data_IF_012563716919
#
_entry.id   IF_012563716919
#
_cell.length_a   1.000
_cell.length_b   1.000
_cell.length_c   1.000
_cell.angle_alpha   90.00
_cell.angle_beta   90.00
_cell.angle_gamma   90.00
#
_symmetry.space_group_name_H-M   'P 1'
#
loop_
_entity.id
_entity.type
_entity.pdbx_description
1 polymer ?
#
# COMPACT_ATOMS: atom_id res chain seq x y z
N UNK A 1 75.47 -48.00 71.61
CA UNK A 1 73.70 -48.77 71.42
C UNK A 1 72.61 -47.64 71.64
N UNK A 2 71.90 -47.20 70.43
CA UNK A 2 71.25 -47.97 69.73
C UNK A 2 69.81 -47.61 70.16
N UNK A 3 68.22 -46.99 69.47
CA UNK A 3 68.39 -46.52 68.78
C UNK A 3 66.98 -45.70 68.47
N UNK A 4 67.14 -43.82 67.86
CA UNK A 4 66.10 -43.53 68.22
C UNK A 4 65.09 -43.64 66.53
N UNK A 5 64.03 -44.13 67.01
CA UNK A 5 62.97 -44.42 66.23
C UNK A 5 62.04 -42.99 65.85
N UNK A 6 62.90 -42.27 65.03
CA UNK A 6 61.63 -41.01 64.24
C UNK A 6 60.83 -41.41 63.33
N UNK A 7 59.56 -41.72 63.95
CA UNK A 7 58.19 -42.36 62.92
C UNK A 7 57.76 -40.58 62.30
N UNK A 8 58.34 -40.35 61.19
CA UNK A 8 57.85 -39.70 60.26
C UNK A 8 56.84 -39.86 59.07
N UNK A 9 56.05 -40.04 59.68
CA UNK A 9 54.83 -40.33 58.65
C UNK A 9 54.50 -39.01 57.36
N UNK A 10 54.74 -39.59 55.87
CA UNK A 10 55.12 -39.33 55.10
C UNK A 10 53.62 -37.96 55.00
N UNK A 11 54.03 -36.74 55.21
CA UNK A 11 53.10 -36.16 54.69
C UNK A 11 52.26 -35.75 52.81
N UNK A 12 50.79 -36.15 53.15
CA UNK A 12 49.86 -36.53 52.22
C UNK A 12 49.99 -35.18 51.23
N UNK A 13 50.65 -35.44 50.26
CA UNK A 13 50.47 -33.57 49.36
C UNK A 13 48.76 -33.99 48.06
N UNK A 14 47.81 -33.30 48.65
CA UNK A 14 46.56 -32.96 48.54
C UNK A 14 46.85 -32.74 46.98
N UNK A 15 46.71 -33.85 46.36
CA UNK A 15 46.56 -33.52 44.30
C UNK A 15 45.73 -31.98 44.07
N UNK A 16 46.14 -31.99 43.02
CA UNK A 16 45.31 -30.83 42.16
C UNK A 16 43.96 -30.73 42.10
N UNK A 17 43.19 -30.07 42.66
CA UNK A 17 41.55 -30.18 42.70
C UNK A 17 41.17 -30.47 41.50
N UNK A 18 40.49 -31.20 41.33
CA UNK A 18 40.07 -31.59 40.03
C UNK A 18 39.10 -31.13 38.99
N UNK A 19 39.49 -31.10 37.56
CA UNK A 19 38.96 -29.87 36.65
C UNK A 19 37.73 -29.90 36.87
N UNK A 20 37.40 -28.66 36.48
CA UNK A 20 35.78 -28.26 36.93
C UNK A 20 35.28 -29.07 35.99
N UNK A 21 33.77 -29.62 36.14
CA UNK A 21 32.89 -30.38 35.30
C UNK A 21 32.56 -29.43 34.03
N UNK A 22 32.44 -29.86 32.60
CA UNK A 22 32.68 -29.53 31.57
C UNK A 22 31.25 -29.31 31.23
N UNK A 23 31.18 -27.48 30.82
CA UNK A 23 30.22 -26.84 30.55
C UNK A 23 29.45 -28.11 29.35
N UNK A 24 27.88 -28.39 29.81
CA UNK A 24 27.18 -29.27 29.10
C UNK A 24 27.07 -28.42 27.38
N UNK A 25 27.57 -29.20 26.57
CA UNK A 25 27.22 -28.51 25.10
C UNK A 25 25.66 -28.51 24.91
N UNK A 26 25.39 -27.44 24.68
CA UNK A 26 23.62 -26.90 24.06
C UNK A 26 23.59 -27.93 22.96
N UNK A 27 21.60 -28.23 23.67
CA UNK A 27 21.20 -29.35 22.40
C UNK A 27 21.59 -28.84 21.00
N UNK A 28 21.32 -29.85 20.21
CA UNK A 28 20.94 -29.82 18.70
C UNK A 28 19.95 -29.20 17.84
N UNK A 29 18.87 -29.18 19.13
CA UNK A 29 17.27 -28.36 17.99
C UNK A 29 17.97 -27.01 19.01
N UNK A 30 18.20 -26.29 19.72
CA UNK A 30 18.97 -24.97 20.07
C UNK A 30 19.39 -24.65 18.96
N UNK A 31 20.80 -25.26 18.56
CA UNK A 31 21.59 -24.28 17.34
C UNK A 31 20.51 -24.80 16.47
N UNK A 32 19.42 -25.56 15.94
CA UNK A 32 18.69 -25.84 14.87
C UNK A 32 17.85 -24.62 14.67
N UNK A 33 17.18 -24.49 15.89
CA UNK A 33 16.44 -23.40 16.16
C UNK A 33 16.99 -21.57 16.14
N UNK A 34 18.61 -21.56 16.62
CA UNK A 34 18.92 -20.33 16.30
C UNK A 34 19.13 -20.45 14.69
N UNK A 35 20.08 -21.65 14.19
CA UNK A 35 19.91 -21.61 12.62
C UNK A 35 18.39 -21.09 11.72
N UNK A 36 17.76 -21.36 12.30
CA UNK A 36 16.29 -20.74 11.44
C UNK A 36 15.89 -19.69 11.47
N UNK A 37 16.31 -18.89 12.90
CA UNK A 37 16.04 -17.92 13.37
C UNK A 37 16.89 -16.60 12.58
N UNK A 38 17.88 -17.19 12.36
CA UNK A 38 18.84 -16.45 11.58
C UNK A 38 18.74 -16.34 10.41
N UNK A 39 18.52 -17.57 9.90
CA UNK A 39 17.75 -17.94 8.02
C UNK A 39 16.73 -16.48 8.35
N UNK A 40 15.79 -17.20 9.00
CA UNK A 40 14.25 -15.74 8.95
C UNK A 40 14.77 -14.60 8.86
N UNK A 41 15.82 -14.07 9.62
CA UNK A 41 16.26 -12.25 10.09
C UNK A 41 17.09 -12.34 8.49
N UNK A 42 17.53 -13.35 8.35
CA UNK A 42 18.42 -13.14 6.82
C UNK A 42 17.18 -12.72 5.30
N UNK A 43 16.24 -13.65 5.42
CA UNK A 43 15.08 -13.51 4.71
C UNK A 43 14.51 -12.07 4.61
N UNK A 44 14.20 -11.83 5.97
CA UNK A 44 13.41 -10.68 5.93
C UNK A 44 14.27 -9.02 5.37
N UNK A 45 15.47 -9.05 5.82
CA UNK A 45 16.63 -8.03 5.58
C UNK A 45 16.35 -8.55 4.18
N UNK A 46 16.89 -9.48 3.75
CA UNK A 46 17.11 -9.54 1.85
C UNK A 46 15.90 -9.04 1.46
N UNK A 47 14.84 -9.00 1.42
CA UNK A 47 13.24 -8.83 1.06
C UNK A 47 13.01 -7.17 1.35
N UNK A 48 13.36 -6.56 2.48
CA UNK A 48 13.54 -5.34 3.03
C UNK A 48 14.58 -4.93 1.76
N UNK A 49 15.81 -4.93 1.33
CA UNK A 49 17.48 -4.67 0.57
C UNK A 49 16.37 -5.17 -0.82
N UNK A 50 15.85 -5.56 -1.05
CA UNK A 50 14.84 -5.93 -2.48
C UNK A 50 14.40 -4.95 -2.71
N UNK A 51 13.16 -4.40 -1.55
CA UNK A 51 12.14 -3.45 -1.60
C UNK A 51 13.39 -2.01 -1.78
N UNK A 52 14.48 -2.10 -0.94
CA UNK A 52 14.96 -0.99 -1.00
C UNK A 52 15.65 -0.85 -2.70
N UNK A 53 16.37 -1.74 -3.40
CA UNK A 53 16.42 -1.90 -4.70
C UNK A 53 15.62 -1.37 -5.89
N UNK A 54 14.15 -1.90 -5.36
CA UNK A 54 13.35 -1.46 -6.53
C UNK A 54 12.80 -0.05 -6.27
N UNK A 55 13.31 0.97 -5.15
CA UNK A 55 13.43 2.18 -5.33
C UNK A 55 13.60 2.84 -6.82
N UNK A 56 14.79 2.05 -6.69
CA UNK A 56 15.67 2.89 -8.06
C UNK A 56 15.97 2.14 -9.25
N UNK A 57 15.57 1.06 -9.41
CA UNK A 57 15.31 0.29 -10.61
C UNK A 57 14.13 -0.51 -11.46
N UNK A 58 13.81 -0.27 -12.53
CA UNK A 58 12.43 -0.58 -12.86
C UNK A 58 12.06 -2.10 -12.42
N UNK A 59 11.24 -2.63 -12.06
CA UNK A 59 10.35 -3.99 -10.59
C UNK A 59 10.50 -4.87 -12.30
N UNK A 60 11.40 -6.08 -12.39
CA UNK A 60 11.72 -6.77 -13.34
C UNK A 60 10.51 -7.78 -13.66
N UNK A 61 10.19 -7.76 -12.92
CA UNK A 61 8.64 -8.63 -13.02
C UNK A 61 7.99 -9.15 -11.56
N UNK A 62 6.42 -9.59 -11.95
CA UNK A 62 5.46 -10.00 -10.55
C UNK A 62 5.16 -11.38 -10.98
N UNK A 63 4.83 -11.73 -9.45
CA UNK A 63 4.28 -13.20 -9.50
C UNK A 63 3.16 -13.48 -10.32
N UNK A 64 2.06 -12.28 -10.57
CA UNK A 64 1.03 -12.52 -10.78
C UNK A 64 1.51 -12.39 -12.92
N UNK A 65 2.29 -11.87 -13.24
CA UNK A 65 3.17 -12.17 -14.89
C UNK A 65 3.44 -13.15 -14.88
N UNK A 66 4.74 -14.28 -13.37
CA UNK A 66 4.79 -15.23 -13.62
C UNK A 66 3.91 -16.46 -13.89
N UNK A 67 2.49 -15.95 -13.31
CA UNK A 67 1.54 -16.76 -13.10
C UNK A 67 0.85 -17.03 -14.94
N UNK A 68 0.62 -15.62 -15.07
CA UNK A 68 -0.05 -15.70 -16.61
C UNK A 68 0.63 -15.97 -17.57
N UNK A 69 2.19 -16.35 -17.66
CA UNK A 69 3.20 -16.90 -18.35
C UNK A 69 2.82 -18.55 -18.33
N UNK A 70 2.60 -18.97 -17.25
CA UNK A 70 2.41 -20.40 -16.79
C UNK A 70 1.44 -20.84 -17.32
N UNK A 71 0.30 -19.97 -17.37
CA UNK A 71 -1.09 -20.64 -17.92
C UNK A 71 -1.35 -20.02 -19.45
N UNK A 72 -0.27 -20.02 -19.89
CA UNK A 72 -0.18 -19.49 -21.37
C UNK A 72 -0.67 -18.48 -22.19
N UNK A 73 -0.98 -17.37 -21.10
CA UNK A 73 -1.38 -16.09 -21.79
C UNK A 73 0.01 -15.30 -22.12
N UNK A 74 -0.24 -14.22 -23.44
CA UNK A 74 1.25 -13.76 -23.69
C UNK A 74 1.29 -12.69 -22.92
N UNK A 75 1.72 -12.63 -22.23
CA UNK A 75 2.30 -11.60 -21.39
C UNK A 75 3.29 -10.42 -21.65
N UNK A 76 2.33 -9.42 -22.06
CA UNK A 76 3.08 -7.71 -22.85
C UNK A 76 3.42 -7.21 -21.74
N UNK A 77 4.57 -6.62 -21.51
CA UNK A 77 5.06 -5.25 -20.44
C UNK A 77 5.96 -4.42 -21.05
N UNK A 78 6.05 -3.19 -21.13
CA UNK A 78 7.00 -2.45 -21.16
C UNK A 78 6.72 -1.28 -19.78
N UNK A 79 8.63 -1.36 -19.67
CA UNK A 79 8.24 -0.52 -18.36
C UNK A 79 9.02 1.29 -19.03
N UNK A 80 7.86 1.93 -18.77
CA UNK A 80 8.43 3.41 -18.91
C UNK A 80 8.46 4.60 -17.65
N UNK A 81 9.24 5.24 -17.49
CA UNK A 81 9.11 6.09 -16.20
C UNK A 81 8.24 6.89 -16.22
N UNK A 82 8.00 7.82 -15.07
CA UNK A 82 6.43 8.27 -14.67
C UNK A 82 6.61 9.14 -16.01
N UNK A 83 7.86 10.65 -16.57
CA UNK A 83 7.39 11.38 -17.65
C UNK A 83 7.37 10.89 -18.35
N UNK A 84 7.29 9.84 -18.56
CA UNK A 84 6.89 9.48 -19.97
C UNK A 84 5.62 8.30 -20.14
N UNK A 85 4.94 8.87 -18.69
CA UNK A 85 3.17 8.33 -18.97
C UNK A 85 2.69 10.01 -18.63
N UNK A 86 1.47 9.65 -19.45
CA UNK A 86 0.79 11.29 -19.51
C UNK A 86 -0.36 11.41 -17.95
N UNK A 87 0.28 12.53 -17.61
CA UNK A 87 -0.86 13.22 -16.50
C UNK A 87 -1.79 12.71 -15.94
N UNK A 88 -2.65 13.28 -17.34
CA UNK A 88 -3.98 12.15 -17.71
C UNK A 88 -4.16 11.18 -17.11
N UNK A 89 -3.56 10.46 -17.29
CA UNK A 89 -3.53 8.66 -16.67
C UNK A 89 -2.97 8.66 -15.02
N UNK A 90 -2.53 9.67 -14.41
CA UNK A 90 -2.08 9.72 -13.28
C UNK A 90 -3.35 10.27 -12.81
N UNK A 91 -4.09 11.37 -13.57
CA UNK A 91 -4.76 11.86 -12.24
C UNK A 91 -6.46 10.69 -12.56
N UNK A 92 -6.49 10.16 -13.56
CA UNK A 92 -7.65 9.37 -13.96
C UNK A 92 -7.52 8.38 -12.60
N UNK A 93 -5.98 7.65 -12.77
CA UNK A 93 -5.92 6.44 -11.83
C UNK A 93 -6.11 7.23 -10.21
N UNK A 94 -5.76 8.07 -10.01
CA UNK A 94 -6.25 9.03 -8.59
C UNK A 94 -7.37 9.10 -8.62
N UNK A 95 -8.48 9.49 -9.24
CA UNK A 95 -9.86 9.66 -8.86
C UNK A 95 -10.56 8.30 -9.62
N UNK A 96 -9.71 7.28 -9.70
CA UNK A 96 -10.61 5.97 -10.33
C UNK A 96 -10.80 4.91 -8.79
N UNK A 97 -9.21 5.02 -8.36
CA UNK A 97 -8.92 4.17 -7.30
C UNK A 97 -8.68 4.88 -5.68
N UNK A 98 -8.06 5.92 -5.72
CA UNK A 98 -7.57 6.10 -4.71
C UNK A 98 -7.45 8.12 -4.87
N UNK A 99 -8.38 8.84 -3.96
CA UNK A 99 -8.68 9.94 -4.49
C UNK A 99 -8.22 10.89 -3.19
N UNK A 100 -7.28 10.31 -2.02
CA UNK A 100 -6.56 10.30 -1.36
C UNK A 100 -5.58 10.67 -0.91
N UNK A 101 -4.86 9.70 -2.61
CA UNK A 101 -3.48 9.09 -2.56
C UNK A 101 -2.27 10.34 -1.49
N UNK A 102 -2.56 11.31 -2.30
CA UNK A 102 -1.55 12.18 -1.30
C UNK A 102 -2.00 12.78 -0.17
N UNK A 103 -3.05 12.06 0.50
CA UNK A 103 -3.15 12.78 1.83
C UNK A 103 -3.07 11.70 2.88
N UNK A 104 -2.98 10.39 2.34
CA UNK A 104 -2.46 9.37 3.29
C UNK A 104 -1.21 8.68 3.52
N UNK A 105 -0.70 7.66 4.39
CA UNK A 105 0.49 7.32 4.23
C UNK A 105 0.57 5.91 3.63
N UNK A 106 -0.57 5.98 2.85
CA UNK A 106 -0.38 4.35 2.18
C UNK A 106 -1.51 3.47 2.52
N UNK A 107 -2.60 4.02 3.95
CA UNK A 107 -3.86 3.27 4.36
C UNK A 107 -4.71 4.39 4.16
N UNK A 108 -5.99 4.51 3.57
CA UNK A 108 -6.91 5.33 3.54
C UNK A 108 -7.81 4.74 4.62
N UNK A 109 -8.32 5.12 6.02
CA UNK A 109 -8.53 4.64 7.17
C UNK A 109 -10.52 5.07 6.62
N UNK A 110 -10.58 6.14 6.32
CA UNK A 110 -12.13 6.76 6.15
C UNK A 110 -12.66 5.76 4.71
N UNK A 111 -11.86 5.63 4.02
CA UNK A 111 -12.50 4.70 2.86
C UNK A 111 -12.76 3.05 3.74
N UNK A 112 -12.04 2.16 4.47
CA UNK A 112 -11.88 1.15 4.96
C UNK A 112 -13.15 1.18 5.64
N UNK A 113 -13.59 2.79 6.45
CA UNK A 113 -14.55 2.69 7.40
C UNK A 113 -15.90 2.90 6.34
N UNK A 114 -15.62 3.55 5.34
CA UNK A 114 -17.10 4.21 4.40
C UNK A 114 -17.19 2.57 3.60
N UNK A 115 -16.11 1.79 3.39
CA UNK A 115 -16.84 1.01 2.49
C UNK A 115 -17.01 -0.30 3.53
N UNK A 116 -17.27 -0.80 5.07
CA UNK A 116 -17.21 -1.01 5.96
C UNK A 116 -19.00 -0.76 6.29
N UNK A 117 -19.33 0.29 6.39
CA UNK A 117 -20.25 0.80 6.35
C UNK A 117 -21.58 0.26 5.43
N UNK A 118 -21.22 0.75 4.04
CA UNK A 118 -22.11 0.73 3.01
C UNK A 118 -22.11 -1.10 2.89
N UNK A 119 -21.04 -1.30 3.29
CA UNK A 119 -20.60 -3.10 3.02
C UNK A 119 -21.73 -4.00 3.90
N UNK A 120 -22.54 -3.26 4.77
CA UNK A 120 -22.96 -3.60 6.26
C UNK A 120 -24.46 -2.75 6.29
N UNK A 121 -24.57 -1.97 5.03
CA UNK A 121 -25.92 -1.97 4.83
C UNK A 121 -26.53 -2.37 3.40
N UNK A 122 -25.69 -2.30 2.91
CA UNK A 122 -25.86 -3.52 1.54
C UNK A 122 -25.42 -5.13 1.16
N UNK A 123 -26.37 -6.08 2.23
CA UNK A 123 -25.42 -6.86 2.28
C UNK A 123 -25.55 -8.07 0.72
N UNK A 124 -26.98 -7.03 0.56
CA UNK A 124 -26.88 -7.86 -1.28
C UNK A 124 -26.10 -7.46 -2.76
N UNK A 125 -25.58 -6.31 -2.26
CA UNK A 125 -24.54 -5.74 -3.49
C UNK A 125 -23.62 -6.12 -3.12
N UNK A 126 -22.53 -5.83 -4.48
CA UNK A 126 -21.13 -5.79 -5.02
C UNK A 126 -20.71 -4.97 -4.03
N UNK A 127 -19.90 -5.98 -3.40
CA UNK A 127 -18.75 -4.99 -1.73
C UNK A 127 -18.21 -3.62 -2.65
N UNK A 128 -18.20 -2.90 -1.47
CA UNK A 128 -17.26 -2.05 -1.91
C UNK A 128 -15.74 -1.86 -1.35
N UNK A 129 -14.41 -1.83 -2.12
CA UNK A 129 -13.15 -1.97 -1.73
C UNK A 129 -13.00 -0.52 -1.06
N UNK A 130 -11.45 -0.70 -0.03
CA UNK A 130 -11.35 0.47 0.52
C UNK A 130 -9.63 -0.10 0.55
N UNK A 131 -9.08 -0.57 -0.56
CA UNK A 131 -7.62 -0.58 -1.04
C UNK A 131 -7.03 0.29 -1.71
N UNK A 132 -6.05 0.62 -1.50
CA UNK A 132 -5.48 2.31 -1.52
C UNK A 132 -4.24 2.01 -3.07
N UNK A 133 -3.99 2.79 -3.58
CA UNK A 133 -3.18 2.52 -5.17
C UNK A 133 -1.46 1.80 -4.31
N UNK A 134 -1.04 2.39 -2.74
CA UNK A 134 0.08 2.04 -2.33
C UNK A 134 -0.20 0.42 -1.89
N UNK A 135 -1.42 0.39 -1.35
CA UNK A 135 -1.87 -1.49 -0.96
C UNK A 135 -2.37 -2.21 -2.27
N UNK A 136 -2.51 -1.63 -3.52
CA UNK A 136 -2.62 -2.19 -4.42
C UNK A 136 -1.10 -2.78 -5.05
N UNK A 137 -0.04 -1.96 -4.96
CA UNK A 137 1.57 -1.91 -5.71
C UNK A 137 2.12 -2.68 -4.61
N UNK A 138 1.74 -2.69 -3.37
CA UNK A 138 2.44 -3.40 -2.74
C UNK A 138 1.93 -5.12 -2.24
N UNK A 139 0.53 -5.55 -2.74
CA UNK A 139 0.22 -6.85 -3.28
C UNK A 139 0.87 -7.25 -4.65
N UNK A 140 0.64 -6.26 -5.87
CA UNK A 140 1.07 -6.86 -7.31
C UNK A 140 2.60 -7.15 -7.12
N UNK A 141 3.84 -6.09 -6.45
CA UNK A 141 5.19 -6.38 -6.40
C UNK A 141 5.38 -7.10 -5.75
N UNK A 142 5.61 -7.31 -4.13
CA UNK A 142 5.75 -8.35 -3.08
C UNK A 142 4.55 -9.62 -3.25
N UNK A 143 3.74 -9.63 -3.75
CA UNK A 143 2.95 -10.88 -3.17
C UNK A 143 2.01 -11.53 -4.19
N UNK A 144 1.66 -12.82 -4.09
CA UNK A 144 0.62 -13.52 -5.38
C UNK A 144 -0.88 -13.46 -4.80
N UNK A 145 -2.20 -13.24 -5.81
CA UNK A 145 -3.43 -12.82 -5.70
C UNK A 145 -3.95 -14.19 -4.51
N UNK A 146 -4.41 -14.10 -3.92
CA UNK A 146 -5.37 -14.85 -2.74
C UNK A 146 -4.27 -15.22 -1.57
N UNK A 147 -4.50 -15.45 -0.40
CA UNK A 147 -4.02 -15.89 0.72
C UNK A 147 -4.38 -15.54 2.27
N UNK A 148 -5.64 -15.31 2.41
CA UNK A 148 -5.80 -14.99 3.60
C UNK A 148 -5.09 -13.72 4.95
N UNK A 149 -5.58 -13.97 6.01
CA UNK A 149 -5.03 -12.55 6.59
C UNK A 149 -3.60 -12.63 6.78
N UNK A 150 -2.48 -13.85 6.74
CA UNK A 150 -1.13 -13.25 6.94
C UNK A 150 -0.66 -12.66 5.60
N UNK A 151 -0.83 -12.86 4.60
CA UNK A 151 -0.37 -11.77 3.70
C UNK A 151 -1.25 -11.06 4.10
N UNK A 152 -2.32 -10.44 4.15
CA UNK A 152 -2.91 -9.04 4.26
C UNK A 152 -2.27 -8.70 5.18
N UNK A 153 -1.72 -8.80 6.14
CA UNK A 153 -0.39 -8.38 7.04
C UNK A 153 0.61 -8.07 6.14
N UNK A 154 1.41 -8.95 5.63
CA UNK A 154 2.28 -8.67 4.69
C UNK A 154 1.95 -7.62 4.06
N UNK A 155 1.24 -7.30 3.26
CA UNK A 155 0.66 -6.54 2.16
C UNK A 155 0.68 -5.24 3.06
N UNK A 156 0.04 -4.99 4.31
CA UNK A 156 0.12 -3.91 4.72
C UNK A 156 1.17 -3.23 5.61
N UNK A 157 2.33 -4.43 5.93
CA UNK A 157 3.66 -4.28 6.15
C UNK A 157 4.73 -3.90 4.74
N UNK A 158 3.99 -4.24 3.73
CA UNK A 158 4.93 -3.87 2.83
C UNK A 158 4.57 -2.14 2.13
N UNK A 159 2.97 -2.67 2.55
CA UNK A 159 3.20 -0.69 1.71
C UNK A 159 3.24 0.29 2.45
N UNK A 160 3.35 0.05 4.11
CA UNK A 160 4.30 1.04 4.92
C UNK A 160 5.49 1.12 4.70
N UNK A 161 6.23 -0.24 4.25
CA UNK A 161 7.84 -0.13 3.94
C UNK A 161 8.05 0.72 2.25
N UNK A 162 6.98 0.68 1.52
CA UNK A 162 7.23 1.42 0.14
C UNK A 162 6.92 2.86 0.29
N UNK A 163 5.98 3.42 1.02
CA UNK A 163 5.53 4.56 1.60
C UNK A 163 6.04 5.58 2.13
N UNK A 164 7.12 4.95 3.19
CA UNK A 164 8.73 5.58 3.73
C UNK A 164 9.85 5.39 2.75
N UNK A 165 9.77 4.56 1.96
CA UNK A 165 11.28 3.97 1.17
C UNK A 165 11.32 4.98 -0.42
N UNK A 166 9.95 4.56 -0.75
CA UNK A 166 9.38 4.83 -1.93
C UNK A 166 9.04 5.86 -2.15
N UNK A 167 8.34 7.00 -1.52
CA UNK A 167 7.45 8.05 -1.73
C UNK A 167 5.83 8.11 -2.77
N UNK A 168 5.16 8.82 -3.02
CA UNK A 168 4.37 8.56 -3.35
C UNK A 168 4.48 8.94 -5.23
N UNK A 169 5.44 9.45 -5.97
CA UNK A 169 5.99 9.37 -6.94
C UNK A 169 6.04 8.05 -7.84
N UNK A 170 7.60 7.61 -6.57
CA UNK A 170 7.93 6.00 -7.15
C UNK A 170 6.56 5.02 -7.09
N UNK A 171 5.48 5.06 -6.09
CA UNK A 171 4.13 4.46 -5.90
C UNK A 171 3.94 4.64 -6.89
N UNK A 172 3.62 5.44 -7.70
CA UNK A 172 2.69 5.88 -8.84
C UNK A 172 3.22 5.34 -9.82
N UNK A 173 4.62 5.24 -10.43
CA UNK A 173 5.30 4.62 -11.25
C UNK A 173 4.88 3.69 -11.18
N UNK A 174 5.76 3.05 -9.63
CA UNK A 174 5.83 1.22 -9.99
C UNK A 174 4.23 0.85 -10.14
N UNK A 175 3.45 1.51 -9.83
CA UNK A 175 1.30 1.00 -10.02
C UNK A 175 1.54 0.96 -11.13
N UNK A 176 1.81 1.78 -12.02
CA UNK A 176 1.06 2.33 -13.84
C UNK A 176 1.96 1.43 -14.36
N UNK A 177 3.07 0.49 -14.02
CA UNK A 177 3.97 -0.18 -14.55
C UNK A 177 3.80 -1.94 -14.24
N UNK A 178 2.91 -1.84 -13.44
CA UNK A 178 2.70 -3.51 -12.72
C UNK A 178 1.20 -4.20 -12.61
N UNK A 179 0.08 -3.20 -12.55
CA UNK A 179 -0.90 -3.11 -12.73
C UNK A 179 -1.33 -3.88 -14.03
N UNK A 180 -2.59 -5.07 -14.39
CA UNK A 180 -2.68 -5.15 -15.16
C UNK A 180 -4.10 -4.88 -15.90
N UNK A 181 -3.92 -4.33 -17.08
CA UNK A 181 -4.65 -3.50 -18.15
C UNK A 181 -5.51 -4.38 -18.70
N UNK A 182 -5.65 -5.61 -18.69
CA UNK A 182 -6.47 -6.74 -19.01
C UNK A 182 -5.64 -7.79 -19.99
N UNK A 183 -6.00 -8.96 -20.58
CA UNK A 183 -5.72 -10.03 -21.68
C UNK A 183 -4.20 -9.74 -21.70
N UNK A 184 -3.67 -9.89 -20.24
CA UNK A 184 -1.53 -10.34 -20.08
C UNK A 184 -1.30 -8.86 -20.12
N UNK A 185 -2.15 -8.10 -20.54
CA UNK A 185 -1.11 -6.64 -20.85
C UNK A 185 -0.52 -5.86 -19.00
N UNK A 186 0.22 -5.48 -18.90
CA UNK A 186 1.15 -4.86 -18.01
C UNK A 186 1.77 -3.87 -18.21
N UNK A 187 1.21 -2.63 -17.14
CA UNK A 187 1.74 -1.51 -17.32
C UNK A 187 1.22 -0.47 -18.57
N UNK A 188 1.40 0.75 -17.92
CA UNK A 188 0.33 1.76 -19.02
C UNK A 188 0.86 1.64 -20.67
N UNK A 189 1.82 1.48 -20.89
CA UNK A 189 2.35 1.96 -21.91
C UNK A 189 2.24 0.50 -23.03
N UNK A 190 2.10 -1.06 -22.52
CA UNK A 190 1.80 -1.40 -23.01
C UNK A 190 0.30 -1.58 -23.22
N UNK A 191 -0.47 -1.36 -22.37
CA UNK A 191 -1.99 -0.91 -22.38
C UNK A 191 -1.90 0.47 -23.82
N UNK A 192 -1.71 1.16 -23.45
CA UNK A 192 -1.96 2.17 -24.40
C UNK A 192 -1.66 1.98 -25.92
N UNK A 193 -0.46 1.28 -26.05
CA UNK A 193 0.13 0.58 -27.57
C UNK A 193 -0.85 -0.48 -28.16
N UNK A 194 -1.55 -1.01 -27.25
CA UNK A 194 -2.30 -2.36 -27.81
C UNK A 194 -4.02 -1.62 -28.11
N UNK A 195 -4.50 -1.54 -26.90
CA UNK A 195 -5.91 -0.62 -26.77
C UNK A 195 -6.10 0.86 -28.17
N UNK A 196 -4.96 1.73 -27.99
CA UNK A 196 -5.06 2.83 -28.64
C UNK A 196 -4.03 3.19 -29.79
N UNK A 197 -3.07 2.38 -30.12
CA UNK A 197 -2.10 2.19 -31.08
C UNK A 197 -1.02 3.49 -30.86
N UNK A 198 -0.41 3.84 -29.68
CA UNK A 198 0.09 4.65 -29.45
C UNK A 198 0.78 4.63 -28.40
N UNK A 199 1.81 5.44 -27.73
CA UNK A 199 2.59 5.68 -26.45
C UNK A 199 1.36 6.29 -25.00
N UNK A 200 1.65 5.33 -23.85
CA UNK A 200 1.43 6.00 -22.95
C UNK A 200 1.36 7.48 -22.54
N UNK A 201 2.45 8.24 -23.25
CA UNK A 201 2.64 9.93 -22.60
C UNK A 201 1.24 10.86 -23.85
N UNK A 202 1.05 9.75 -24.64
CA UNK A 202 0.01 10.64 -26.05
C UNK A 202 -1.53 10.43 -25.88
N UNK A 203 -1.66 9.33 -24.58
CA UNK A 203 -3.61 9.27 -23.93
C UNK A 203 -3.65 10.95 -23.76
N UNK A 204 -4.95 10.83 -24.68
CA UNK A 204 -6.23 11.85 -23.92
C UNK A 204 -6.93 11.63 -22.55
N UNK A 205 -7.71 12.95 -22.39
CA UNK A 205 -8.33 12.89 -20.77
C UNK A 205 -9.13 11.72 -20.85
N UNK A 206 -9.70 11.15 -22.33
CA UNK A 206 -10.96 9.95 -22.64
C UNK A 206 -10.53 8.71 -22.73
N UNK A 207 -9.46 8.41 -23.19
CA UNK A 207 -8.79 7.36 -23.26
C UNK A 207 -7.95 7.00 -21.63
N UNK A 208 -7.06 7.68 -20.81
CA UNK A 208 -6.82 7.21 -19.83
C UNK A 208 -8.14 7.60 -18.74
N UNK A 209 -9.14 7.84 -18.63
CA UNK A 209 -10.23 7.67 -18.01
C UNK A 209 -11.05 6.11 -18.70
N UNK A 210 -10.81 6.09 -19.80
CA UNK A 210 -11.02 4.32 -20.43
C UNK A 210 -10.06 3.53 -19.77
N UNK A 211 -8.94 3.63 -19.72
CA UNK A 211 -7.70 2.80 -19.04
C UNK A 211 -8.49 2.66 -17.22
N UNK A 212 -8.38 3.84 -16.46
CA UNK A 212 -8.63 3.94 -15.57
C UNK A 212 -9.74 2.94 -15.01
N UNK A 213 -11.18 3.51 -16.03
CA UNK A 213 -12.03 2.98 -15.74
C UNK A 213 -12.30 1.13 -15.74
N UNK A 214 -11.30 0.25 -16.14
CA UNK A 214 -11.37 -0.64 -16.31
C UNK A 214 -11.13 -1.71 -15.58
N UNK A 215 -9.65 -0.74 -14.44
CA UNK A 215 -8.73 -1.18 -13.81
C UNK A 215 -9.40 -2.09 -12.58
N UNK A 216 -10.64 -1.68 -12.02
CA UNK A 216 -11.16 -2.81 -10.95
C UNK A 216 -11.63 -4.48 -11.68
N UNK A 217 -11.65 -4.65 -13.16
CA UNK A 217 -11.94 -5.70 -13.89
C UNK A 217 -11.90 -5.63 -14.94
N UNK A 218 -10.17 -6.09 -15.46
CA UNK A 218 -9.47 -5.78 -16.55
C UNK A 218 -9.83 -6.56 -17.74
N UNK A 219 -9.88 -7.90 -16.78
CA UNK A 219 -10.29 -9.22 -17.87
C UNK A 219 -12.08 -9.08 -18.16
N UNK A 220 -12.60 -8.31 -17.62
CA UNK A 220 -13.96 -8.80 -18.07
C UNK A 220 -14.69 -7.08 -18.89
N UNK A 221 -13.73 -6.17 -18.93
CA UNK A 221 -13.97 -4.90 -19.35
C UNK A 221 -12.76 -4.58 -20.36
N UNK A 222 -14.06 -3.66 -21.34
CA UNK A 222 -13.50 -2.91 -22.12
C UNK A 222 -12.93 -1.71 -22.25
N UNK A 223 -11.90 -1.21 -22.61
CA UNK A 223 -11.55 0.19 -22.79
C UNK A 223 -11.36 0.44 -24.26
N UNK A 224 -11.47 -0.30 -24.96
CA UNK A 224 -12.15 0.27 -26.13
C UNK A 224 -13.30 -0.54 -27.08
N UNK A 225 -14.11 -0.13 -27.44
CA UNK A 225 -15.31 0.12 -27.71
C UNK A 225 -16.34 -0.32 -26.53
N UNK A 226 -16.19 0.18 -25.82
CA UNK A 226 -16.64 0.39 -23.85
C UNK A 226 -17.96 -0.36 -24.11
N UNK A 227 -18.47 -0.80 -23.50
CA UNK A 227 -20.09 -1.11 -23.25
C UNK A 227 -20.82 0.33 -22.04
N UNK A 228 -22.01 0.16 -22.17
CA UNK A 228 -22.69 1.53 -21.64
C UNK A 228 -21.92 2.12 -20.08
N UNK A 229 -21.74 0.81 -19.73
CA UNK A 229 -21.41 1.31 -18.08
C UNK A 229 -20.13 1.45 -17.88
N UNK A 230 -19.29 0.99 -18.67
CA UNK A 230 -17.51 1.81 -18.76
C UNK A 230 -18.02 3.27 -19.33
N UNK A 231 -18.36 3.49 -19.92
CA UNK A 231 -18.76 4.61 -20.53
C UNK A 231 -19.26 5.55 -19.57
N UNK A 232 -20.07 5.47 -18.78
CA UNK A 232 -20.64 6.50 -17.80
C UNK A 232 -19.88 6.17 -16.47
N UNK A 233 -19.01 5.51 -16.39
CA UNK A 233 -17.71 4.89 -15.12
C UNK A 233 -16.57 5.79 -15.50
N UNK A 234 -16.38 6.04 -16.51
CA UNK A 234 -14.74 6.75 -17.72
C UNK A 234 -15.97 7.97 -17.45
N UNK A 235 -16.53 8.63 -17.98
CA UNK A 235 -17.20 10.04 -17.60
C UNK A 235 -17.37 10.69 -16.62
N UNK A 236 -17.42 9.66 -15.23
CA UNK A 236 -17.51 10.52 -14.01
C UNK A 236 -15.95 10.41 -13.53
N UNK A 237 -15.08 9.56 -13.84
CA UNK A 237 -13.87 9.75 -13.92
C UNK A 237 -13.56 10.96 -14.70
N UNK A 238 -13.70 11.18 -15.99
CA UNK A 238 -12.97 12.59 -16.86
C UNK A 238 -13.46 13.75 -15.55
N UNK A 239 -14.98 14.21 -15.26
CA UNK A 239 -15.06 14.96 -14.29
C UNK A 239 -14.61 15.06 -13.24
N UNK A 240 -14.09 14.11 -12.43
CA UNK A 240 -12.89 14.14 -11.19
C UNK A 240 -11.78 14.16 -11.72
N UNK A 241 -11.26 13.91 -12.79
CA UNK A 241 -9.94 14.01 -13.12
C UNK A 241 -9.39 15.83 -12.95
N UNK A 242 -10.31 16.40 -13.23
CA UNK A 242 -10.41 17.99 -13.18
C UNK A 242 -9.96 18.68 -11.91
N UNK A 243 -10.52 17.80 -10.84
CA UNK A 243 -10.85 18.14 -9.15
C UNK A 243 -9.80 17.74 -8.95
N UNK A 244 -8.76 16.65 -9.43
CA UNK A 244 -7.45 16.13 -8.74
C UNK A 244 -6.52 16.89 -9.25
N UNK A 245 -6.85 17.69 -10.57
CA UNK A 245 -5.60 18.09 -11.39
C UNK A 245 -5.89 19.89 -10.52
N UNK A 246 -6.74 20.21 -10.22
CA UNK A 246 -6.87 21.62 -9.65
C UNK A 246 -6.57 21.74 -8.68
N UNK A 247 -7.25 20.71 -7.56
CA UNK A 247 -6.84 20.95 -6.22
C UNK A 247 -5.68 20.67 -5.34
N UNK A 248 -4.77 20.03 -6.37
CA UNK A 248 -3.85 19.59 -6.32
C UNK A 248 -3.66 18.18 -5.49
N UNK A 249 -4.98 17.21 -5.80
CA UNK A 249 -4.83 16.05 -4.85
C UNK A 249 -3.60 14.78 -5.68
N UNK A 250 -2.93 15.21 -6.87
CA UNK A 250 -1.90 14.72 -7.59
C UNK A 250 -0.47 15.47 -7.20
N UNK A 251 -0.39 16.72 -6.16
CA UNK A 251 0.65 17.15 -6.51
C UNK A 251 2.15 16.30 -5.64
N UNK A 252 1.71 15.65 -4.99
CA UNK A 252 2.79 14.97 -4.19
C UNK A 252 3.50 14.03 -5.46
N UNK A 253 2.80 13.55 -6.51
CA UNK A 253 3.15 12.51 -7.48
C UNK A 253 4.52 13.83 -8.44
N UNK A 254 4.27 14.89 -8.56
CA UNK A 254 4.29 15.71 -9.57
C UNK A 254 5.81 16.82 -9.45
N UNK A 255 6.20 16.71 -7.43
CA UNK A 255 7.33 16.96 -6.90
C UNK A 255 6.20 18.66 -6.10
N UNK A 256 5.43 18.85 -6.15
CA UNK A 256 4.83 19.83 -5.26
C UNK A 256 3.59 20.49 -6.48
N UNK A 257 3.40 20.59 -7.73
CA UNK A 257 2.36 21.56 -8.90
C UNK A 257 2.14 19.97 -9.93
N UNK A 258 1.27 20.26 -10.06
CA UNK A 258 0.70 19.01 -10.65
C UNK A 258 0.41 19.70 -12.05
N UNK A 259 0.82 19.19 -13.56
CA UNK A 259 0.32 20.07 -14.73
C UNK A 259 -1.15 20.24 -15.05
N UNK A 260 -1.50 21.62 -14.70
CA UNK A 260 -2.99 22.19 -14.95
C UNK A 260 -3.24 21.32 -16.56
N UNK A 261 -4.61 20.49 -16.83
CA UNK A 261 -5.12 20.39 -17.61
C UNK A 261 -5.62 21.49 -18.78
N UNK A 262 -5.60 21.82 -19.93
CA UNK A 262 -5.96 23.15 -20.69
C UNK A 262 -7.83 22.86 -20.33
N UNK A 263 -8.19 24.08 -20.27
CA UNK A 263 -9.38 24.79 -20.58
C UNK A 263 -10.05 23.70 -21.26
N UNK A 264 -11.33 23.62 -21.03
CA UNK A 264 -11.95 22.61 -21.86
C UNK A 264 -12.60 23.56 -23.11
N UNK A 265 -12.21 23.23 -24.25
CA UNK A 265 -13.42 23.15 -25.10
C UNK A 265 -14.70 22.89 -24.89
N UNK A 266 -15.26 24.03 -24.80
CA UNK A 266 -17.08 23.81 -24.12
C UNK A 266 -17.70 23.60 -25.72
N UNK A 267 -18.23 23.02 -26.15
CA UNK A 267 -18.98 22.79 -27.37
C UNK A 267 -19.84 24.25 -27.03
N UNK A 268 -20.37 25.41 -27.78
CA UNK A 268 -20.76 26.50 -28.03
C UNK A 268 -22.43 25.90 -27.54
N UNK A 269 -23.03 26.66 -26.22
CA UNK A 269 -24.28 26.27 -25.84
C UNK A 269 -24.60 25.33 -24.69
N UNK A 270 -23.34 24.84 -24.12
CA UNK A 270 -23.02 24.11 -23.38
C UNK A 270 -22.90 24.47 -21.76
N UNK A 271 -24.15 24.61 -20.87
CA UNK A 271 -23.56 25.05 -19.46
C UNK A 271 -22.61 23.87 -19.01
N UNK A 272 -21.76 24.58 -17.71
CA UNK A 272 -20.90 23.35 -17.03
C UNK A 272 -21.69 23.48 -16.15
N UNK A 273 -21.40 21.61 -16.22
CA UNK A 273 -22.00 20.50 -14.98
C UNK A 273 -21.17 21.27 -14.17
N UNK A 274 -21.97 21.23 -12.78
CA UNK A 274 -20.36 20.73 -11.36
C UNK A 274 -19.79 20.32 -11.00
N UNK A 275 -19.06 20.51 -10.73
CA UNK A 275 -17.92 19.17 -10.40
C UNK A 275 -18.40 18.10 -10.03
N UNK A 276 -18.73 16.77 -9.83
CA UNK A 276 -19.06 15.82 -9.16
C UNK A 276 -17.91 15.90 -7.67
N UNK A 277 -18.98 16.02 -6.59
CA UNK A 277 -18.27 15.99 -5.35
C UNK A 277 -17.40 14.47 -5.60
N UNK A 278 -16.92 13.90 -4.55
CA UNK A 278 -15.96 13.00 -4.67
C UNK A 278 -17.17 11.70 -4.11
N UNK A 279 -18.10 11.48 -4.20
CA UNK A 279 -19.70 10.49 -4.07
C UNK A 279 -19.76 9.78 -5.04
N UNK A 280 -18.74 8.44 -4.93
CA UNK A 280 -18.64 7.02 -5.50
C UNK A 280 -18.80 6.87 -7.05
N UNK A 281 -18.02 6.30 -7.51
CA UNK A 281 -18.09 5.99 -8.86
C UNK A 281 -19.61 4.86 -9.14
N UNK A 282 -19.90 5.06 -10.19
CA UNK A 282 -21.14 4.00 -10.46
C UNK A 282 -20.60 2.54 -10.29
N UNK A 283 -21.25 2.00 -9.64
CA UNK A 283 -21.32 0.69 -9.15
C UNK A 283 -20.98 -0.30 -10.03
N UNK A 284 -19.98 -0.85 -9.77
CA UNK A 284 -19.75 -2.46 -10.67
C UNK A 284 -20.99 -3.13 -11.39
N UNK A 285 -21.05 -3.33 -12.31
CA UNK A 285 -22.48 -4.41 -12.62
C UNK A 285 -22.07 -5.84 -11.95
N UNK A 286 -22.59 -6.39 -11.33
CA UNK A 286 -22.47 -7.93 -10.63
C UNK A 286 -22.24 -8.76 -11.75
N UNK A 287 -22.63 -9.06 -12.70
CA UNK A 287 -22.31 -9.97 -14.02
C UNK A 287 -21.27 -9.05 -14.98
N UNK A 288 -20.36 -9.94 -15.03
CA UNK A 288 -19.76 -8.43 -16.71
C UNK A 288 -20.80 -8.56 -17.96
N UNK A 289 -21.57 -9.51 -18.20
CA UNK A 289 -22.18 -9.45 -19.23
C UNK A 289 -23.06 -8.06 -19.75
N UNK A 290 -23.68 -7.79 -18.14
CA UNK A 290 -24.37 -6.00 -18.41
C UNK A 290 -22.95 -5.02 -18.39
N UNK A 291 -21.86 -4.79 -18.25
CA UNK A 291 -21.01 -4.05 -18.51
C UNK A 291 -20.40 -4.33 -20.39
N UNK A 292 -20.46 -5.47 -21.04
CA UNK A 292 -20.04 -5.15 -22.11
C UNK A 292 -21.57 -4.71 -23.32
N UNK A 293 -22.39 -4.84 -22.48
CA UNK A 293 -23.28 -4.30 -23.70
C UNK A 293 -23.34 -5.18 -24.90
N UNK A 294 -24.98 -6.44 -24.22
CA UNK A 294 -24.92 -7.22 -25.45
C UNK A 294 -24.98 -6.97 -26.63
N UNK A 295 -24.09 -7.28 -27.58
CA UNK A 295 -24.36 -8.07 -28.55
C UNK A 295 -23.35 -9.03 -28.59
N UNK A 296 -24.12 -10.59 -28.86
CA UNK A 296 -24.10 -12.05 -28.82
C UNK A 296 -22.71 -12.38 -29.18
N UNK A 297 -21.28 -12.37 -27.82
CA UNK A 297 -20.28 -12.57 -28.43
C UNK A 297 -20.55 -14.14 -27.74
N UNK A 298 -20.26 -15.11 -28.52
CA UNK A 298 -20.45 -16.65 -27.64
C UNK A 298 -19.80 -16.74 -26.47
N UNK A 299 -20.49 -17.59 -26.03
CA UNK A 299 -20.26 -17.68 -24.17
C UNK A 299 -19.50 -18.87 -24.06
N UNK A 300 -17.67 -18.35 -24.07
CA UNK A 300 -16.71 -18.94 -23.38
C UNK A 300 -17.10 -19.74 -22.07
N UNK A 301 -16.76 -20.79 -22.04
CA UNK A 301 -16.85 -21.50 -20.54
C UNK A 301 -16.41 -20.33 -19.29
N UNK A 302 -16.88 -20.53 -19.04
CA UNK A 302 -16.56 -19.87 -17.05
C UNK A 302 -15.25 -20.75 -17.11
N UNK A 303 -14.45 -20.02 -16.38
CA UNK A 303 -12.89 -20.59 -16.12
C UNK A 303 -12.84 -21.45 -14.61
N UNK A 304 -12.61 -21.72 -13.90
CA UNK A 304 -12.34 -21.88 -12.59
C UNK A 304 -11.48 -20.57 -11.89
N UNK A 305 -11.16 -19.63 -12.56
CA UNK A 305 -10.69 -18.47 -12.11
C UNK A 305 -12.01 -17.59 -11.55
N UNK A 306 -12.61 -17.65 -12.24
CA UNK A 306 -13.89 -16.56 -12.09
C UNK A 306 -14.84 -17.15 -10.41
N UNK A 307 -15.02 -18.38 -10.47
CA UNK A 307 -15.25 -19.17 -9.03
C UNK A 307 -13.84 -18.63 -8.07
N UNK A 308 -12.83 -18.58 -8.73
CA UNK A 308 -11.97 -18.33 -7.71
C UNK A 308 -11.77 -16.95 -7.56
N UNK A 309 -11.65 -15.52 -8.38
CA UNK A 309 -11.83 -14.38 -7.44
C UNK A 309 -12.79 -14.21 -6.87
N UNK A 310 -14.46 -14.81 -7.07
CA UNK A 310 -15.37 -14.60 -6.08
C UNK A 310 -14.96 -15.03 -5.27
N UNK A 311 -14.10 -16.70 -4.72
CA UNK A 311 -13.62 -16.78 -3.61
C UNK A 311 -12.91 -16.06 -3.01
N UNK A 312 -11.47 -15.60 -3.41
CA UNK A 312 -10.75 -14.93 -3.17
C UNK A 312 -11.25 -13.45 -2.48
N UNK A 313 -11.80 -12.86 -3.29
CA UNK A 313 -12.91 -11.60 -2.41
C UNK A 313 -13.83 -12.11 -1.34
N UNK A 314 -14.46 -13.27 -1.26
CA UNK A 314 -15.10 -13.70 0.03
C UNK A 314 -13.96 -14.06 1.00
N UNK A 315 -12.91 -14.35 1.21
CA UNK A 315 -12.11 -14.31 2.05
C UNK A 315 -11.39 -12.89 2.42
N UNK A 316 -11.75 -12.25 2.02
CA UNK A 316 -12.08 -10.93 2.37
C UNK A 316 -13.12 -10.61 3.14
N UNK A 317 -13.91 -11.26 3.49
CA UNK A 317 -15.26 -11.17 4.28
C UNK A 317 -15.41 -11.42 5.59
N UNK A 318 -14.64 -12.84 5.94
CA UNK A 318 -14.59 -13.38 7.38
C UNK A 318 -14.10 -12.00 8.54
N UNK A 319 -13.36 -11.14 8.06
CA UNK A 319 -12.44 -10.69 9.00
C UNK A 319 -12.73 -9.26 8.90
N UNK A 320 -13.54 -8.49 8.28
CA UNK A 320 -14.19 -7.16 8.46
C UNK A 320 -15.30 -7.17 9.22
N UNK A 321 -16.12 -8.16 9.26
CA UNK A 321 -17.25 -8.53 10.06
C UNK A 321 -16.69 -10.30 10.48
N UNK A 322 -16.53 -10.05 12.24
CA UNK A 322 -16.44 -11.21 12.50
C UNK A 322 -18.33 -11.25 12.83
N UNK A 323 -18.58 -13.07 12.74
CA UNK A 323 -19.96 -13.18 12.95
C UNK A 323 -19.93 -13.12 14.48
N UNK A 324 -21.83 -12.36 14.70
CA UNK A 324 -21.99 -11.42 15.91
C UNK A 324 -22.03 -12.99 17.06
N UNK A 325 -21.31 -13.30 18.03
CA UNK A 325 -21.58 -14.28 18.66
C UNK A 325 -22.80 -13.77 19.41
N UNK A 326 -23.42 -15.53 19.25
CA UNK A 326 -24.81 -15.33 19.92
C UNK A 326 -24.41 -15.91 21.07
N UNK A 327 -24.58 -15.15 22.27
CA UNK A 327 -23.85 -15.67 23.55
C UNK A 327 -24.05 -16.70 23.99
N UNK A 328 -23.25 -18.01 24.11
CA UNK A 328 -23.08 -18.88 25.69
C UNK A 328 -22.53 -18.12 26.66
N UNK A 329 -22.90 -18.59 27.99
CA UNK A 329 -23.01 -17.82 28.83
C UNK A 329 -21.58 -18.27 29.19
N UNK A 330 -20.54 -17.57 29.42
CA UNK A 330 -19.39 -18.15 29.75
C UNK A 330 -19.35 -19.03 31.32
N UNK A 331 -18.05 -20.25 31.36
CA UNK A 331 -18.32 -21.53 32.49
C UNK A 331 -18.06 -20.48 34.06
N UNK A 332 -18.80 -20.58 34.86
CA UNK A 332 -18.21 -19.48 36.40
C UNK A 332 -17.21 -20.42 36.67
N UNK A 333 -16.61 -19.47 36.98
CA UNK A 333 -15.30 -19.91 37.56
C UNK A 333 -15.48 -19.80 39.63
N UNK A 334 -14.21 -20.12 39.79
CA UNK A 334 -14.50 -20.64 41.48
C UNK A 334 -14.05 -19.75 42.43
N UNK A 335 -14.83 -19.19 43.32
CA UNK A 335 -14.49 -18.29 44.00
C UNK A 335 -13.63 -18.29 45.19
N UNK A 336 -12.78 -17.34 44.98
CA UNK A 336 -11.78 -16.81 45.70
C UNK A 336 -11.68 -15.74 46.73
N UNK A 337 -11.40 -15.39 48.02
CA UNK A 337 -12.08 -15.04 49.18
C UNK A 337 -11.55 -13.22 49.28
N UNK A 338 -12.16 -12.60 49.17
CA UNK A 338 -11.20 -10.99 48.83
C UNK A 338 -10.28 -10.20 50.05
N UNK A 339 -9.35 -10.01 49.15
CA UNK A 339 -8.17 -9.12 49.64
C UNK A 339 -8.50 -7.87 49.30
N UNK A 340 -9.04 -7.25 50.58
CA UNK A 340 -8.73 -5.97 51.26
C UNK A 340 -7.55 -5.23 50.46
N UNK A 341 -7.63 -3.94 49.86
CA UNK A 341 -6.76 -3.06 49.39
C UNK A 341 -7.65 -1.92 49.24
N UNK A 342 -6.61 -1.06 51.01
CA UNK A 342 -7.41 0.11 51.29
C UNK A 342 -6.84 1.31 49.94
N UNK A 343 -8.14 2.10 49.41
CA UNK A 343 -7.58 3.35 48.91
C UNK A 343 -7.12 4.58 49.45
N UNK A 344 -5.70 4.85 48.89
CA UNK A 344 -4.77 5.65 49.07
C UNK A 344 -5.51 6.92 47.79
N UNK A 345 -5.81 8.09 48.20
CA UNK A 345 -6.25 9.17 47.47
C UNK A 345 -5.24 9.29 46.72
N UNK A 346 -5.59 9.67 45.10
CA UNK A 346 -4.54 9.71 44.42
C UNK A 346 -4.99 11.95 43.68
N UNK A 347 -3.90 12.09 44.46
CA UNK A 347 -3.78 13.55 44.17
C UNK A 347 -3.52 13.99 42.97
N UNK A 348 -4.65 15.04 42.66
CA UNK A 348 -4.36 15.90 41.46
C UNK A 348 -3.50 16.84 40.85
N UNK A 349 -3.33 17.03 39.83
CA UNK A 349 -2.06 17.14 38.88
C UNK A 349 -1.93 18.95 39.13
N UNK A 350 -0.64 19.32 39.25
CA UNK A 350 -0.51 20.68 39.84
C UNK A 350 -0.32 21.34 37.99
N UNK A 351 -1.24 21.93 37.56
CA UNK A 351 -1.24 23.14 36.57
C UNK A 351 0.38 23.26 36.00
N UNK A 352 0.81 23.60 34.68
CA UNK A 352 1.76 23.72 34.42
C UNK A 352 2.61 25.32 34.28
N UNK A 353 3.88 26.13 34.26
CA UNK A 353 3.86 27.17 34.61
C UNK A 353 4.06 27.96 33.03
N UNK A 354 3.28 29.04 33.39
CA UNK A 354 3.56 29.78 32.43
C UNK A 354 4.51 30.18 31.33
N UNK A 355 4.88 29.96 30.28
CA UNK A 355 5.88 30.72 29.59
C UNK A 355 6.52 32.56 29.64
N UNK A 356 8.01 32.67 30.21
CA UNK A 356 8.57 33.92 29.86
C UNK A 356 8.64 35.04 28.80
N UNK A 357 7.98 35.72 28.68
CA UNK A 357 7.79 37.07 27.47
C UNK A 357 9.99 36.88 27.12
N UNK A 358 10.13 36.22 25.99
CA UNK A 358 11.40 36.74 25.02
C UNK A 358 11.26 37.68 24.31
N UNK A 359 12.49 38.45 25.34
CA UNK A 359 12.27 40.01 24.26
C UNK A 359 12.85 39.53 22.51
N UNK A 360 12.20 40.55 21.89
CA UNK A 360 12.70 40.64 20.85
C UNK A 360 13.96 41.14 20.51
N UNK A 361 14.66 40.87 18.95
CA UNK A 361 15.73 40.66 18.84
C UNK A 361 16.28 41.82 18.25
N UNK A 362 17.28 42.45 18.83
CA UNK A 362 18.41 43.73 18.33
C UNK A 362 18.13 44.21 16.58
N UNK A 363 17.82 45.21 15.96
CA UNK A 363 17.25 45.62 14.76
C UNK A 363 19.13 46.49 14.49
N UNK A 364 19.26 45.70 13.03
CA UNK A 364 20.31 45.78 12.85
C UNK A 364 20.63 47.11 12.28
N UNK A 365 21.66 47.84 12.49
CA UNK A 365 21.79 49.27 11.47
C UNK A 365 21.80 49.72 10.36
N UNK A 366 20.88 50.31 10.28
CA UNK A 366 20.84 50.90 8.45
C UNK A 366 22.27 51.12 7.86
N UNK A 367 22.65 51.35 6.60
CA UNK A 367 23.62 51.46 5.49
C UNK A 367 23.49 52.57 5.65
N UNK A 368 25.03 53.31 6.08
CA UNK A 368 25.12 54.61 6.09
C UNK A 368 25.12 55.32 4.34
N UNK A 369 25.09 56.68 4.47
CA UNK A 369 24.81 56.85 2.79
C UNK A 369 25.57 57.20 1.91
N UNK A 370 25.70 57.43 0.61
CA UNK A 370 26.49 57.44 -0.32
C UNK A 370 27.60 57.97 -0.02
N UNK A 371 28.92 57.71 -0.64
CA UNK A 371 29.72 58.18 -0.85
C UNK A 371 30.31 59.07 -2.28
N UNK A 372 30.28 60.72 -2.12
CA UNK A 372 30.79 61.50 -3.12
C UNK A 372 31.93 61.56 -3.46
N UNK A 373 31.91 60.89 -4.14
CA UNK A 373 33.52 61.10 -5.05
C UNK A 373 33.41 62.35 -6.25
N UNK A 374 34.34 62.99 -5.35
CA UNK A 374 35.49 64.20 -5.62
C UNK A 374 36.52 64.11 -6.36
N UNK A 375 36.19 64.54 -7.75
CA UNK A 375 37.94 64.95 -8.59
C UNK A 375 38.40 65.83 -7.96
N UNK A 376 39.79 65.90 -8.15
CA UNK A 376 40.42 65.91 -9.63
C UNK A 376 42.12 65.34 -9.11
N UNK A 377 43.02 65.48 -9.90
CA UNK A 377 43.60 66.21 -11.44
C UNK A 377 43.93 65.75 -12.78
#
# INVERSE_FOLDING_TARGET
MSDGMNSSAPAYREGPPPPPPAKPKAPLWRRILVGIVLAGIGLFLLFHLYALILRFAPIPGTILMTQRGFQGEDVQRDWVSLDEISPRLVYAVIAAEDAKFCTHGGIDWEAIEAAREWNAKNPDRSRRGGSTISQQTAKNVFFWNGGGMPRKAGEAWMTYVIETVWGKRRIMEAYLNVAEWGDGLFGAEAAAQERFGKSAADLTEREAALLAAVLPSPNKWRAVNPGPYVQRRAGSIQGRMRVVANEGYAACVFGGEAPKPPPRETPKGETPKPAPVFEELPEAPETGEEALGASEAEEAPRNANDELNDLLNSADETFANPPATDGEPAPEAPAEAPAEITEEPVAEPEPLPEPEPTDPPAEDPAPTGPTELRPPE
#
